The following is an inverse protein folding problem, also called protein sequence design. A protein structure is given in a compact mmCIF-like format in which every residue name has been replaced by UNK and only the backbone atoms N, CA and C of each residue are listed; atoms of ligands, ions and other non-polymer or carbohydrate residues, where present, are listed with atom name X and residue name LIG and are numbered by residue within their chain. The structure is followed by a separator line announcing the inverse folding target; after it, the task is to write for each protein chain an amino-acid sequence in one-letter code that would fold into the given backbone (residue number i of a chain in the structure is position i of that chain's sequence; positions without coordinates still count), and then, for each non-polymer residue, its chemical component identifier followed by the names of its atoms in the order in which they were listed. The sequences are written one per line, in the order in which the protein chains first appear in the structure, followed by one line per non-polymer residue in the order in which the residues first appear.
data_IF_983797802716
#
_entry.id   IF_983797802716
#
_cell.length_a   1.000
_cell.length_b   1.000
_cell.length_c   1.000
_cell.angle_alpha   90.00
_cell.angle_beta   90.00
_cell.angle_gamma   90.00
#
_symmetry.space_group_name_H-M   'P 1'
#
loop_
_entity.id
_entity.type
_entity.pdbx_description
1 polymer ?
#
# COMPACT_ATOMS: atom_id res chain seq x y z
N UNK A 1 -21.30 35.14 -11.28
CA UNK A 1 -21.63 34.04 -10.01
C UNK A 1 -20.07 34.22 -9.31
N UNK A 2 -20.70 34.50 -7.50
CA UNK A 2 -19.64 34.75 -6.90
C UNK A 2 -19.42 33.27 -6.48
N UNK A 3 -17.87 32.53 -6.56
CA UNK A 3 -17.74 31.40 -6.43
C UNK A 3 -17.77 31.85 -4.62
N UNK A 4 -18.25 30.34 -4.12
CA UNK A 4 -18.03 29.98 -2.38
C UNK A 4 -16.73 29.52 -1.91
N UNK A 5 -15.91 30.08 -1.35
CA UNK A 5 -14.22 29.63 -1.74
C UNK A 5 -14.75 28.36 -0.34
N UNK A 6 -14.30 27.22 -0.73
CA UNK A 6 -14.64 26.03 -0.34
C UNK A 6 -13.21 25.63 0.64
N UNK A 7 -13.29 25.25 1.71
CA UNK A 7 -11.92 24.51 2.33
C UNK A 7 -11.96 23.35 2.98
N UNK A 8 -11.19 22.90 2.42
CA UNK A 8 -10.77 21.37 3.32
C UNK A 8 -9.86 20.97 4.09
N UNK A 9 -10.01 20.81 5.45
CA UNK A 9 -8.59 20.25 6.15
C UNK A 9 -8.63 18.93 6.87
N UNK A 10 -7.84 18.34 6.50
CA UNK A 10 -7.56 16.74 7.00
C UNK A 10 -6.15 16.56 7.87
N UNK A 11 -6.92 16.07 8.67
CA UNK A 11 -5.81 15.26 10.14
C UNK A 11 -6.23 14.29 10.07
N UNK A 12 -5.49 13.17 9.50
CA UNK A 12 -5.41 11.92 9.55
C UNK A 12 -3.93 10.93 10.38
N UNK A 13 -4.28 10.16 10.95
CA UNK A 13 -3.29 9.85 11.57
C UNK A 13 -2.91 8.05 11.30
N UNK A 14 -1.96 7.53 10.64
CA UNK A 14 -2.11 6.38 10.65
C UNK A 14 -0.58 5.66 10.68
N UNK A 15 -1.07 4.10 10.90
CA UNK A 15 0.43 3.61 11.50
C UNK A 15 0.35 2.49 9.98
N UNK A 16 1.79 1.49 9.65
CA UNK A 16 2.32 0.75 8.82
C UNK A 16 2.54 -0.22 9.59
N UNK A 17 1.63 -1.65 9.80
CA UNK A 17 1.81 -2.96 10.06
C UNK A 17 1.80 -3.73 9.53
N UNK A 18 2.94 -4.94 10.11
CA UNK A 18 3.29 -5.91 9.02
C UNK A 18 2.23 -6.68 8.49
N UNK A 19 1.90 -6.89 7.28
CA UNK A 19 1.47 -8.15 7.06
C UNK A 19 1.69 -9.63 7.19
N UNK A 20 1.48 -10.44 7.82
CA UNK A 20 1.76 -11.66 8.97
C UNK A 20 0.87 -12.81 8.36
N UNK A 21 1.15 -13.74 7.53
CA UNK A 21 0.24 -15.11 7.33
C UNK A 21 1.42 -16.22 8.22
N UNK A 22 0.89 -17.48 8.74
CA UNK A 22 1.49 -17.92 9.67
C UNK A 22 2.31 -17.95 10.96
N UNK A 23 2.23 -16.47 11.60
CA UNK A 23 3.21 -15.63 12.32
C UNK A 23 4.45 -15.29 11.56
N UNK A 24 4.20 -15.39 10.36
CA UNK A 24 6.14 -14.83 9.48
C UNK A 24 5.06 -13.42 8.56
N UNK A 25 6.23 -12.22 8.75
CA UNK A 25 5.63 -11.32 8.00
C UNK A 25 5.84 -11.72 6.46
N UNK A 26 4.92 -11.41 5.39
CA UNK A 26 5.29 -11.80 4.21
C UNK A 26 5.81 -10.84 3.70
N UNK A 27 6.63 -11.66 2.75
CA UNK A 27 7.62 -10.83 1.57
C UNK A 27 7.37 -11.37 0.32
N UNK A 28 7.85 -10.39 -0.64
CA UNK A 28 7.60 -10.70 -1.83
C UNK A 28 9.06 -11.95 -2.42
N UNK A 29 8.83 -12.74 -3.06
CA UNK A 29 7.52 -12.99 -4.00
C UNK A 29 6.70 -13.68 -3.03
N UNK A 30 5.21 -13.49 -2.84
CA UNK A 30 4.43 -14.10 -2.16
C UNK A 30 3.92 -15.35 -3.36
N UNK A 31 3.55 -16.26 -2.34
CA UNK A 31 3.28 -17.46 -3.15
C UNK A 31 1.17 -17.56 -2.32
N UNK A 32 0.69 -18.76 -3.07
CA UNK A 32 -0.88 -18.75 -3.19
C UNK A 32 -0.61 -19.34 -1.59
N UNK A 33 -1.46 -18.51 -0.36
CA UNK A 33 -1.83 -18.80 0.90
C UNK A 33 -3.17 -18.30 0.75
N UNK A 34 -4.11 -19.96 1.66
CA UNK A 34 -5.34 -19.82 1.83
C UNK A 34 -5.42 -18.89 2.89
N UNK A 35 -5.00 -18.93 3.82
CA UNK A 35 -4.70 -18.05 4.74
C UNK A 35 -4.39 -16.48 4.73
N UNK A 36 -3.94 -16.21 3.95
CA UNK A 36 -3.75 -14.39 4.00
C UNK A 36 -4.24 -14.13 2.68
N UNK A 37 -5.40 -15.23 1.70
CA UNK A 37 -6.13 -15.09 0.94
C UNK A 37 -7.43 -14.86 1.88
N UNK A 38 -8.19 -15.59 2.91
CA UNK A 38 -8.83 -15.22 3.93
C UNK A 38 -8.91 -14.48 4.20
N UNK A 39 -7.67 -13.95 4.81
CA UNK A 39 -8.36 -12.68 5.58
C UNK A 39 -7.64 -11.09 5.08
N UNK A 40 -7.18 -11.30 3.51
CA UNK A 40 -6.77 -10.03 2.86
C UNK A 40 -7.21 -9.89 1.38
N UNK A 41 -8.14 -10.33 1.36
CA UNK A 41 -9.29 -10.44 0.33
C UNK A 41 -10.66 -9.36 1.06
N UNK A 42 -9.53 -8.06 0.82
CA UNK A 42 -10.32 -6.66 1.22
C UNK A 42 -9.68 -5.59 0.52
N UNK A 43 -10.64 -4.32 0.74
CA UNK A 43 -10.17 -3.17 0.17
C UNK A 43 -8.74 -2.68 1.72
N UNK A 44 -8.10 -2.53 0.93
CA UNK A 44 -6.71 -1.76 1.94
C UNK A 44 -5.80 -0.66 1.22
N UNK A 45 -4.86 0.41 2.05
CA UNK A 45 -3.53 0.44 1.51
C UNK A 45 -2.49 -0.10 2.05
N UNK A 46 -1.66 -0.24 1.07
CA UNK A 46 -0.32 -1.31 1.59
C UNK A 46 1.22 -0.13 1.26
N UNK A 47 2.11 -1.09 1.22
CA UNK A 47 3.48 -0.81 1.25
C UNK A 47 4.20 -2.14 1.09
N UNK A 48 4.93 -2.11 0.24
CA UNK A 48 6.26 -2.96 -0.13
C UNK A 48 7.31 -2.33 1.01
N UNK A 49 7.73 -2.49 1.65
CA UNK A 49 9.53 -1.90 2.25
C UNK A 49 9.97 -3.23 1.75
N UNK A 50 11.38 -2.09 1.05
CA UNK A 50 12.39 -2.82 0.55
C UNK A 50 13.52 -2.50 1.26
N UNK A 51 14.39 -3.67 1.61
CA UNK A 51 15.36 -2.78 3.37
C UNK A 51 16.29 -4.09 2.78
N UNK A 52 17.54 -3.31 2.96
CA UNK A 52 19.15 -3.73 2.42
C UNK A 52 20.14 -3.57 4.13
N UNK A 53 19.97 -4.61 4.61
CA UNK A 53 20.70 -5.14 6.14
C UNK A 53 19.23 -4.50 6.54
N UNK A 54 19.26 -3.41 7.65
CA UNK A 54 18.12 -2.50 8.47
C UNK A 54 17.85 -1.28 8.04
N UNK A 55 18.32 -0.91 6.35
CA UNK A 55 18.19 0.42 6.11
C UNK A 55 16.89 0.54 5.17
N UNK A 56 15.91 0.74 4.82
CA UNK A 56 14.71 0.77 4.02
C UNK A 56 15.37 1.51 2.52
N UNK A 57 15.68 1.21 1.85
CA UNK A 57 16.28 1.80 0.19
C UNK A 57 14.71 2.30 -0.39
N UNK A 58 14.05 1.77 0.03
CA UNK A 58 12.38 1.90 -1.31
C UNK A 58 11.37 2.09 -0.53
N UNK A 59 9.92 2.77 -0.80
CA UNK A 59 8.85 1.64 -0.50
C UNK A 59 7.94 1.87 -2.17
N UNK A 60 7.33 0.86 -2.14
CA UNK A 60 6.28 0.90 -3.12
C UNK A 60 4.82 1.07 -2.55
N UNK A 61 3.93 2.08 -2.51
CA UNK A 61 2.75 2.31 -1.57
C UNK A 61 1.69 2.48 -2.95
N UNK A 62 0.60 1.32 -2.71
CA UNK A 62 -0.50 1.40 -3.51
C UNK A 62 -2.22 1.94 -2.98
N UNK A 63 -2.81 1.58 -3.20
CA UNK A 63 -4.52 0.66 -2.96
C UNK A 63 -4.71 -0.10 -3.41
N UNK A 64 -5.81 -1.13 -2.92
CA UNK A 64 -6.34 -2.53 -3.80
C UNK A 64 -7.75 -2.25 -2.76
N UNK A 65 -8.62 -2.87 -4.00
CA UNK A 65 -9.94 -3.15 -3.49
C UNK A 65 -9.74 -4.80 -3.03
N UNK A 66 -9.14 -5.35 -3.44
CA UNK A 66 -8.48 -6.99 -2.97
C UNK A 66 -7.23 -7.09 -2.97
N UNK A 67 -6.37 -6.74 -1.68
CA UNK A 67 -5.19 -6.64 -1.38
C UNK A 67 -4.36 -8.19 -1.32
N UNK A 68 -5.06 -9.13 -1.18
CA UNK A 68 -4.59 -10.70 -1.60
C UNK A 68 -4.20 -11.10 -3.31
N UNK A 69 -5.40 -10.68 -3.94
CA UNK A 69 -5.27 -10.14 -5.22
C UNK A 69 -4.18 -9.48 -6.09
N UNK A 70 -4.11 -8.30 -5.49
CA UNK A 70 -3.36 -7.08 -5.92
C UNK A 70 -1.67 -7.79 -5.66
N UNK A 71 -1.04 -8.28 -4.05
CA UNK A 71 -0.08 -8.92 -4.14
C UNK A 71 0.50 -10.20 -4.76
N UNK A 72 -0.79 -11.60 -4.96
CA UNK A 72 -0.65 -12.49 -5.90
C UNK A 72 -0.39 -11.60 -7.23
N UNK A 73 -0.59 -10.73 -7.95
CA UNK A 73 -0.32 -10.12 -9.40
C UNK A 73 0.99 -10.02 -9.25
N UNK A 74 1.59 -9.18 -8.24
CA UNK A 74 3.00 -8.74 -8.08
C UNK A 74 4.21 -10.00 -8.42
N UNK A 75 3.87 -10.95 -7.78
CA UNK A 75 4.61 -12.55 -8.12
C UNK A 75 4.05 -12.95 -9.46
N UNK A 76 3.11 -12.64 -9.86
CA UNK A 76 2.29 -13.68 -10.84
C UNK A 76 1.36 -12.51 -12.00
N UNK A 77 2.15 -11.52 -12.34
CA UNK A 77 1.21 -10.69 -13.37
C UNK A 77 0.74 -11.25 -14.73
N UNK A 78 -0.75 -11.41 -15.21
CA UNK A 78 -1.30 -11.79 -15.86
C UNK A 78 -0.72 -11.11 -17.34
N UNK A 79 -0.91 -11.38 -18.08
CA UNK A 79 -0.95 -10.97 -19.51
C UNK A 79 -1.79 -9.96 -19.87
N UNK A 80 -0.82 -8.50 -20.13
CA UNK A 80 -1.49 -6.93 -19.93
C UNK A 80 -1.63 -6.58 -18.83
N UNK A 81 -1.50 -6.76 -17.81
CA UNK A 81 -0.74 -6.06 -16.47
C UNK A 81 0.41 -5.17 -16.37
N UNK A 82 0.63 -4.22 -17.12
CA UNK A 82 2.19 -4.28 -17.86
C UNK A 82 2.87 -2.92 -16.08
N UNK A 83 1.57 -2.73 -15.27
CA UNK A 83 2.32 -1.95 -14.04
C UNK A 83 2.20 -3.16 -13.23
N UNK A 84 1.89 -3.99 -13.25
CA UNK A 84 2.72 -5.15 -12.40
C UNK A 84 3.57 -6.24 -12.63
N UNK A 85 3.81 -5.93 -13.92
CA UNK A 85 5.05 -6.29 -14.55
C UNK A 85 6.46 -5.60 -14.45
N UNK A 86 6.07 -4.02 -14.34
CA UNK A 86 7.14 -3.16 -14.45
C UNK A 86 7.62 -3.72 -12.53
N UNK A 87 6.99 -3.39 -11.49
CA UNK A 87 7.26 -3.54 -10.19
C UNK A 87 7.91 -4.87 -10.04
N UNK A 88 7.47 -6.11 -10.52
CA UNK A 88 8.16 -7.32 -10.37
C UNK A 88 9.59 -7.86 -11.09
N UNK A 89 9.46 -6.82 -11.78
CA UNK A 89 10.91 -6.20 -12.29
C UNK A 89 11.74 -5.72 -11.00
N UNK A 90 11.49 -4.69 -10.55
CA UNK A 90 12.28 -3.93 -10.10
C UNK A 90 12.44 -4.44 -8.17
N UNK A 91 11.24 -5.74 -8.39
CA UNK A 91 11.51 -6.42 -7.13
C UNK A 91 12.56 -7.42 -7.26
N UNK A 92 12.38 -7.88 -8.62
CA UNK A 92 13.36 -9.11 -8.77
C UNK A 92 14.91 -7.97 -8.84
N UNK A 93 14.86 -7.31 -9.52
CA UNK A 93 16.34 -6.48 -9.66
C UNK A 93 16.61 -5.86 -7.97
N UNK A 94 16.01 -5.78 -7.05
CA UNK A 94 16.13 -5.89 -5.56
C UNK A 94 16.45 -6.95 -5.14
N UNK A 95 16.31 -8.12 -5.18
CA UNK A 95 16.26 -9.51 -5.07
C UNK A 95 17.81 -10.00 -4.96
N UNK A 96 17.97 -9.54 -6.44
CA UNK A 96 18.90 -10.11 -7.00
C UNK A 96 20.21 -9.61 -6.41
N UNK A 97 20.02 -8.24 -5.69
CA UNK A 97 21.01 -7.32 -4.77
C UNK A 97 21.20 -7.86 -3.37
N UNK A 98 20.47 -8.69 -3.17
CA UNK A 98 20.22 -9.49 -1.77
C UNK A 98 19.59 -8.72 -0.92
N UNK A 99 18.56 -7.26 -1.45
CA UNK A 99 17.76 -6.79 -0.61
C UNK A 99 16.62 -7.60 -0.06
N UNK A 100 15.59 -7.14 1.11
CA UNK A 100 14.16 -8.02 1.42
C UNK A 100 13.40 -6.88 1.37
N UNK A 101 11.95 -7.63 0.50
CA UNK A 101 11.01 -6.97 0.80
C UNK A 101 10.20 -7.06 1.48
N UNK A 102 9.02 -6.31 1.89
CA UNK A 102 8.19 -6.40 2.83
C UNK A 102 7.39 -6.23 3.05
N UNK A 103 6.06 -6.75 3.52
CA UNK A 103 4.74 -6.21 3.04
C UNK A 103 3.98 -5.51 4.05
N UNK A 104 3.53 -4.04 4.46
CA UNK A 104 2.92 -3.96 5.60
C UNK A 104 1.83 -2.92 4.40
N UNK A 105 -0.02 -3.31 5.85
CA UNK A 105 -0.62 -2.45 5.40
C UNK A 105 -0.93 -0.89 6.61
N UNK A 106 -1.73 -0.18 5.65
CA UNK A 106 -1.96 0.94 6.60
C UNK A 106 -3.27 0.77 7.44
N UNK A 107 -2.85 0.79 9.21
CA UNK A 107 -3.77 1.03 9.49
C UNK A 107 -4.53 2.37 9.87
N UNK A 108 -5.30 2.92 9.16
CA UNK A 108 -5.54 4.39 9.95
C UNK A 108 -6.19 4.25 11.02
N UNK A 109 -6.29 5.54 11.80
CA UNK A 109 -7.20 5.99 13.15
C UNK A 109 -8.23 6.59 12.37
N UNK A 110 -9.40 6.49 12.86
CA UNK A 110 -10.27 7.40 12.71
C UNK A 110 -10.20 8.63 12.72
N UNK A 111 -10.87 9.20 11.37
CA UNK A 111 -10.58 10.70 11.25
C UNK A 111 -12.26 11.45 11.02
N UNK A 112 -11.77 12.48 10.80
CA UNK A 112 -13.13 13.06 10.40
C UNK A 112 -12.91 14.22 8.73
N UNK A 113 -13.50 13.63 7.67
CA UNK A 113 -13.94 14.57 6.82
C UNK A 113 -15.25 14.92 6.81
N UNK A 114 -15.48 16.52 6.54
CA UNK A 114 -16.96 17.14 6.39
C UNK A 114 -17.64 16.61 7.25
N UNK A 115 -17.58 16.25 8.53
CA UNK A 115 -18.24 15.62 9.70
C UNK A 115 -18.52 13.96 9.81
N UNK A 116 -18.10 13.45 8.28
CA UNK A 116 -18.09 11.95 8.17
C UNK A 116 -16.69 11.25 8.75
N UNK A 117 -16.80 10.52 9.74
CA UNK A 117 -15.74 9.45 9.98
C UNK A 117 -15.49 8.95 8.97
N UNK A 118 -14.09 8.95 8.68
CA UNK A 118 -13.55 7.64 8.03
C UNK A 118 -12.38 7.04 8.69
N UNK A 119 -12.94 5.92 8.61
CA UNK A 119 -11.85 4.41 9.24
C UNK A 119 -11.88 3.53 8.20
N UNK A 120 -11.23 2.27 8.70
CA UNK A 120 -11.07 0.82 7.60
C UNK A 120 -12.08 0.60 6.70
N UNK A 121 -13.71 1.28 7.47
CA UNK A 121 -14.84 0.83 6.51
C UNK A 121 -15.24 1.83 5.27
N UNK A 122 -14.63 2.70 5.59
CA UNK A 122 -14.13 4.02 4.39
C UNK A 122 -13.16 3.51 3.53
N UNK A 123 -12.59 2.69 4.13
CA UNK A 123 -11.94 2.38 2.40
C UNK A 123 -12.24 0.95 1.37
N UNK A 124 -13.85 1.06 2.06
CA UNK A 124 -14.40 0.56 0.69
C UNK A 124 -14.63 1.61 -0.47
N UNK A 125 -14.52 2.96 -0.22
CA UNK A 125 -14.78 4.18 -1.14
C UNK A 125 -13.41 3.66 -1.95
N UNK A 126 -13.48 3.80 -3.33
CA UNK A 126 -12.23 3.36 -4.34
C UNK A 126 -11.75 5.28 -4.36
N UNK A 127 -12.74 6.21 -4.39
CA UNK A 127 -11.96 7.79 -4.55
C UNK A 127 -11.29 8.07 -3.48
N UNK A 128 -11.87 7.80 -1.80
CA UNK A 128 -11.59 7.87 -0.63
C UNK A 128 -9.69 6.98 -0.89
N UNK A 129 -10.11 5.78 -1.00
CA UNK A 129 -8.37 5.20 -1.07
C UNK A 129 -7.87 5.99 -1.80
N UNK A 130 -8.17 5.88 -2.87
CA UNK A 130 -7.10 6.32 -4.04
C UNK A 130 -6.44 7.90 -3.07
N UNK A 131 -7.10 8.64 -3.09
CA UNK A 131 -6.87 10.35 -2.25
C UNK A 131 -6.00 9.67 -1.57
N UNK A 132 -6.29 9.01 -1.03
CA UNK A 132 -5.12 8.57 0.80
C UNK A 132 -3.98 8.19 0.40
N UNK A 133 -3.90 7.31 -0.80
CA UNK A 133 -2.83 6.41 -1.47
C UNK A 133 -1.88 7.74 -1.84
N UNK A 134 -2.42 8.87 -2.76
CA UNK A 134 -1.58 10.20 -3.52
C UNK A 134 -1.34 10.63 -2.21
N UNK A 135 -2.06 10.94 -0.59
CA UNK A 135 -1.69 12.24 0.06
C UNK A 135 -0.42 11.29 0.64
N UNK A 136 -0.59 10.00 1.11
CA UNK A 136 0.63 8.84 2.08
C UNK A 136 1.32 9.03 0.89
N UNK A 137 1.86 8.84 -0.28
CA UNK A 137 2.93 9.26 -0.75
C UNK A 137 3.52 10.19 -1.22
N UNK A 138 2.34 11.50 -1.08
CA UNK A 138 3.18 13.20 -1.19
C UNK A 138 3.60 13.14 0.05
N UNK A 139 3.29 12.45 1.36
CA UNK A 139 4.02 12.68 2.27
C UNK A 139 5.21 12.04 2.52
N UNK A 140 5.33 10.33 1.92
CA UNK A 140 6.56 9.49 2.04
C UNK A 140 8.11 10.58 1.26
N UNK A 141 7.10 11.41 -0.12
CA UNK A 141 8.10 11.65 -0.57
C UNK A 141 8.62 13.37 -0.04
N UNK A 142 7.96 14.05 0.75
CA UNK A 142 8.56 15.06 1.63
C UNK A 142 9.27 14.27 2.76
N UNK A 143 9.03 13.67 3.03
CA UNK A 143 10.34 12.96 4.27
C UNK A 143 11.42 11.98 3.60
N UNK A 144 11.51 12.49 2.26
CA UNK A 144 12.75 11.84 2.02
C UNK A 144 12.97 10.54 1.40
N UNK A 145 11.80 9.20 1.71
CA UNK A 145 11.36 8.23 1.12
C UNK A 145 11.59 7.68 -0.21
N UNK A 146 12.52 6.96 -0.90
CA UNK A 146 12.74 6.99 -1.97
C UNK A 146 10.66 5.92 -2.35
N UNK A 147 10.34 6.62 -3.56
CA UNK A 147 8.80 5.73 -4.23
C UNK A 147 9.44 5.28 -5.36
N UNK A 148 9.16 3.59 -5.49
CA UNK A 148 8.95 3.07 -6.51
C UNK A 148 8.01 2.98 -7.17
N UNK A 149 7.63 3.58 -8.48
CA UNK A 149 6.53 3.32 -9.35
C UNK A 149 6.50 3.07 -10.22
#
# INVERSE_FOLDING_TARGET
MNGEARSLELKAAWTWVPVEDSGEQVTFPVGASDSLRARWTRPALYRWVIVSGNKVQAVHIGEAEDLAGRIYQYSNPGAGNQAAARIKKAFTDHLFRGDEIRLEVCQLQSFIVDGRAVDDAGLRDAALRRALEHLITYEARLSGTRILT
#
